data_IF_045286967195
#
_entry.id   IF_045286967195
#
_cell.length_a   1.000
_cell.length_b   1.000
_cell.length_c   1.000
_cell.angle_alpha   90.00
_cell.angle_beta   90.00
_cell.angle_gamma   90.00
#
_symmetry.space_group_name_H-M   'P 1'
#
loop_
_entity.id
_entity.type
_entity.pdbx_description
1 polymer ?
#
# COMPACT_ATOMS: atom_id res chain seq x y z
N UNK A 1 -12.76 22.35 -36.42
CA UNK A 1 -12.32 23.99 -36.80
C UNK A 1 -13.25 24.78 -35.31
N UNK A 2 -12.03 24.97 -34.03
CA UNK A 2 -12.07 26.02 -33.64
C UNK A 2 -10.48 26.13 -33.08
N UNK A 3 -9.85 26.78 -33.57
CA UNK A 3 -8.58 27.13 -33.67
C UNK A 3 -7.75 28.08 -32.14
N UNK A 4 -7.39 27.59 -31.07
CA UNK A 4 -6.90 27.67 -30.06
C UNK A 4 -5.55 27.88 -30.66
N UNK A 5 -5.50 29.49 -30.95
CA UNK A 5 -3.91 30.13 -30.68
C UNK A 5 -3.40 30.12 -29.63
N UNK A 6 -1.94 29.23 -28.90
CA UNK A 6 -1.02 28.80 -28.55
C UNK A 6 -0.22 30.32 -28.28
N UNK A 7 -0.43 31.29 -27.38
CA UNK A 7 0.33 32.22 -27.57
C UNK A 7 2.04 32.27 -26.69
N UNK A 8 2.40 32.04 -27.25
CA UNK A 8 4.01 31.69 -26.56
C UNK A 8 4.25 33.16 -26.08
N UNK A 9 3.97 33.52 -25.34
CA UNK A 9 4.92 34.12 -24.49
C UNK A 9 5.75 33.59 -23.06
N UNK A 10 7.46 33.29 -23.43
CA UNK A 10 8.22 32.62 -22.64
C UNK A 10 8.73 33.89 -21.73
N UNK A 11 7.53 34.23 -20.43
CA UNK A 11 7.99 34.65 -19.55
C UNK A 11 9.43 33.89 -18.90
N UNK A 12 10.46 34.46 -18.12
CA UNK A 12 11.27 33.91 -17.44
C UNK A 12 10.53 34.10 -15.56
N UNK A 13 10.43 33.22 -15.83
CA UNK A 13 9.63 32.63 -13.94
C UNK A 13 10.49 32.25 -13.53
N UNK A 14 11.52 33.39 -12.34
CA UNK A 14 12.36 32.42 -12.01
C UNK A 14 11.65 31.36 -11.39
N UNK A 15 11.76 30.19 -11.38
CA UNK A 15 11.09 29.23 -10.54
C UNK A 15 11.74 28.87 -9.69
N UNK A 16 11.63 29.55 -8.51
CA UNK A 16 12.18 29.04 -6.88
C UNK A 16 10.77 28.24 -6.87
N UNK A 17 11.62 26.71 -6.65
CA UNK A 17 9.88 25.91 -6.06
C UNK A 17 9.39 26.29 -4.36
N UNK A 18 8.62 26.39 -4.61
CA UNK A 18 7.31 26.68 -3.38
C UNK A 18 7.58 25.76 -2.37
N UNK A 19 7.40 25.29 -2.05
CA UNK A 19 7.54 24.34 -1.07
C UNK A 19 6.58 23.72 -1.36
N UNK A 20 7.01 21.77 -1.57
CA UNK A 20 6.23 20.84 -1.87
C UNK A 20 4.64 20.76 -0.80
N UNK A 21 3.61 20.52 -1.86
CA UNK A 21 2.02 20.52 -1.30
C UNK A 21 2.51 19.01 -0.10
N UNK A 22 2.39 19.13 0.79
CA UNK A 22 2.09 17.30 1.71
C UNK A 22 1.49 16.69 0.56
N UNK A 23 0.73 16.19 -0.26
CA UNK A 23 0.50 15.06 -0.84
C UNK A 23 1.38 14.81 -2.50
N UNK A 24 1.99 15.88 -2.30
CA UNK A 24 3.49 16.01 -3.41
C UNK A 24 4.43 15.38 -2.98
N UNK A 25 4.69 15.58 -1.35
CA UNK A 25 5.70 14.88 -0.81
C UNK A 25 5.42 13.34 -0.58
N UNK A 26 4.26 13.10 0.07
CA UNK A 26 3.59 11.61 -0.10
C UNK A 26 3.97 11.17 -1.91
N UNK A 27 3.88 11.71 -2.57
CA UNK A 27 3.91 11.12 -3.58
C UNK A 27 5.65 11.05 -3.99
N UNK A 28 6.10 11.76 -3.65
CA UNK A 28 7.67 11.45 -4.42
C UNK A 28 8.06 10.51 -3.37
N UNK A 29 7.80 10.35 -1.78
CA UNK A 29 8.44 9.18 -0.96
C UNK A 29 7.75 7.89 -1.61
N UNK A 30 6.37 7.89 -1.99
CA UNK A 30 5.63 6.94 -3.09
C UNK A 30 6.85 6.20 -3.93
N UNK A 31 6.94 7.34 -4.57
CA UNK A 31 8.26 7.01 -5.88
C UNK A 31 9.22 6.65 -5.60
N UNK A 32 10.13 7.65 -4.65
CA UNK A 32 11.48 6.96 -4.12
C UNK A 32 11.30 5.22 -3.73
N UNK A 33 10.05 4.82 -2.50
CA UNK A 33 10.02 3.86 -2.57
C UNK A 33 9.96 2.88 -3.58
N UNK A 34 9.41 2.77 -4.32
CA UNK A 34 9.10 2.30 -5.61
C UNK A 34 10.50 2.13 -6.66
N UNK A 35 10.76 3.12 -6.62
CA UNK A 35 12.41 3.17 -7.04
C UNK A 35 13.19 2.23 -6.45
N UNK A 36 13.19 2.53 -5.06
CA UNK A 36 14.40 1.46 -4.73
C UNK A 36 13.96 -0.24 -4.26
N UNK A 37 12.70 -0.45 -4.33
CA UNK A 37 11.97 -2.04 -4.06
C UNK A 37 12.64 -2.12 -5.76
N UNK A 38 12.42 -1.62 -6.65
CA UNK A 38 12.84 -2.16 -8.29
C UNK A 38 14.61 -2.00 -8.52
N UNK A 39 15.14 -1.14 -8.09
CA UNK A 39 16.42 -1.26 -7.90
C UNK A 39 17.29 -2.39 -7.20
N UNK A 40 16.80 -2.05 -6.00
CA UNK A 40 17.14 -3.60 -4.98
C UNK A 40 16.68 -4.50 -5.66
N UNK A 41 15.74 -4.90 -5.91
CA UNK A 41 15.14 -6.25 -6.59
C UNK A 41 16.27 -6.59 -7.96
N UNK A 42 16.49 -5.66 -8.50
CA UNK A 42 17.59 -5.52 -10.02
C UNK A 42 19.14 -5.54 -9.38
N UNK A 43 19.11 -5.32 -8.73
CA UNK A 43 20.73 -5.28 -7.92
C UNK A 43 21.13 -6.38 -7.46
N UNK A 44 19.93 -6.98 -6.42
CA UNK A 44 19.76 -8.30 -5.53
C UNK A 44 19.80 -9.62 -6.56
N UNK A 45 19.23 -9.63 -7.98
CA UNK A 45 18.79 -10.66 -8.82
C UNK A 45 20.16 -11.04 -9.63
N UNK A 46 20.79 -10.13 -9.67
CA UNK A 46 22.66 -10.40 -10.34
C UNK A 46 23.23 -10.22 -9.27
N UNK A 47 23.48 -9.86 -8.03
CA UNK A 47 24.55 -9.43 -7.36
C UNK A 47 24.25 -9.96 -5.65
N UNK A 48 25.46 -9.90 -4.79
CA UNK A 48 25.22 -10.08 -3.32
C UNK A 48 24.83 -8.72 -2.99
N UNK A 49 23.94 -8.70 -1.64
CA UNK A 49 23.39 -7.47 -1.75
C UNK A 49 24.65 -6.68 -0.08
N UNK A 50 25.65 -7.04 -0.44
CA UNK A 50 26.37 -6.31 0.17
C UNK A 50 27.01 -4.77 0.08
N UNK A 51 27.75 -3.89 1.38
CA UNK A 51 27.75 -2.79 1.69
C UNK A 51 27.61 -1.89 0.19
N UNK A 52 28.49 -2.13 -0.78
CA UNK A 52 28.64 -1.32 -2.30
C UNK A 52 27.76 -1.25 -2.59
N UNK A 53 26.82 -2.72 -3.10
CA UNK A 53 25.86 -3.16 -3.91
C UNK A 53 24.74 -2.23 -2.98
N UNK A 54 24.23 -1.87 -1.77
CA UNK A 54 23.21 -1.07 -1.11
C UNK A 54 23.58 0.21 -1.47
N UNK A 55 24.86 0.76 -1.66
CA UNK A 55 24.99 2.05 -2.48
C UNK A 55 24.81 2.17 -3.73
N UNK A 56 24.49 1.21 -4.80
CA UNK A 56 24.43 1.56 -5.81
C UNK A 56 23.08 1.47 -6.45
N UNK A 57 22.50 0.46 -5.14
CA UNK A 57 20.84 0.59 -5.01
C UNK A 57 19.94 2.15 -4.87
N UNK A 58 21.11 2.63 -3.77
CA UNK A 58 20.26 4.05 -3.44
C UNK A 58 20.59 4.75 -4.51
N UNK A 59 21.87 4.91 -5.15
CA UNK A 59 22.01 5.65 -6.21
C UNK A 59 21.02 5.84 -7.44
N UNK A 60 21.01 4.55 -8.01
CA UNK A 60 19.87 4.35 -9.05
C UNK A 60 18.78 4.72 -8.86
N UNK A 61 17.58 4.18 -7.31
CA UNK A 61 16.47 4.33 -6.62
C UNK A 61 16.61 6.34 -6.83
N UNK A 62 17.49 6.92 -6.54
CA UNK A 62 17.73 8.51 -6.41
C UNK A 62 17.75 9.19 -7.57
N UNK A 63 18.48 8.31 -8.39
CA UNK A 63 18.39 8.86 -10.37
C UNK A 63 17.00 9.13 -10.11
N UNK A 64 16.44 7.56 -10.54
CA UNK A 64 15.11 7.53 -11.07
C UNK A 64 13.80 8.54 -10.28
N UNK A 65 14.12 8.41 -8.79
CA UNK A 65 13.06 9.34 -8.25
C UNK A 65 13.12 10.69 -8.84
N UNK A 66 14.43 10.84 -9.03
CA UNK A 66 14.70 12.46 -9.23
C UNK A 66 14.13 12.37 -11.23
N UNK A 67 13.96 11.37 -12.04
CA UNK A 67 14.02 11.43 -13.52
C UNK A 67 12.64 11.78 -13.22
N UNK A 68 11.63 10.65 -12.35
CA UNK A 68 10.03 10.76 -12.36
C UNK A 68 9.68 11.39 -11.28
N UNK A 69 9.71 12.21 -10.85
CA UNK A 69 9.38 13.32 -9.90
C UNK A 69 9.67 14.84 -10.65
N UNK A 70 10.66 14.96 -11.50
CA UNK A 70 10.89 15.48 -12.83
C UNK A 70 9.57 16.19 -13.29
N UNK A 71 8.89 14.55 -14.13
CA UNK A 71 8.04 14.29 -14.91
C UNK A 71 6.61 14.85 -14.10
N UNK A 72 6.77 14.25 -13.04
CA UNK A 72 5.21 14.73 -11.90
C UNK A 72 4.99 16.10 -11.60
N UNK A 73 6.20 17.10 -11.13
CA UNK A 73 5.86 18.43 -11.16
C UNK A 73 5.86 19.38 -12.02
N UNK A 74 6.35 18.84 -13.46
CA UNK A 74 6.15 19.59 -14.56
C UNK A 74 4.72 19.63 -14.97
N UNK A 75 4.08 18.64 -14.89
CA UNK A 75 2.55 18.17 -15.26
C UNK A 75 1.70 18.77 -14.49
N UNK A 76 2.18 18.39 -12.96
CA UNK A 76 1.57 19.52 -11.86
C UNK A 76 1.18 21.01 -12.04
N UNK A 77 2.30 22.00 -12.42
CA UNK A 77 2.35 23.47 -12.67
C UNK A 77 1.95 23.83 -13.96
N UNK A 78 1.59 22.99 -14.75
CA UNK A 78 0.32 23.24 -16.15
C UNK A 78 -0.56 22.84 -15.54
N UNK A 79 -1.45 22.09 -15.00
CA UNK A 79 -2.81 22.15 -14.57
C UNK A 79 -3.22 23.21 -13.33
N UNK A 80 -2.26 23.42 -12.58
CA UNK A 80 -2.03 24.84 -11.85
C UNK A 80 -2.52 26.08 -11.99
N UNK A 81 -2.01 26.65 -13.37
CA UNK A 81 -1.95 27.51 -13.86
C UNK A 81 -3.42 28.11 -13.95
N UNK A 82 -4.21 27.32 -14.43
CA UNK A 82 -5.53 27.55 -14.68
C UNK A 82 -6.32 28.16 -13.26
N UNK A 83 -6.25 27.75 -11.60
CA UNK A 83 -7.15 27.94 -10.73
C UNK A 83 -6.42 29.00 -9.84
N UNK A 84 -6.09 29.73 -10.69
CA UNK A 84 -5.27 30.77 -9.84
C UNK A 84 -6.24 32.59 -9.43
N UNK A 85 -7.40 32.40 -8.98
CA UNK A 85 -7.25 34.02 -8.02
C UNK A 85 -8.39 33.94 -6.75
N UNK A 86 -8.48 32.50 -6.35
CA UNK A 86 -9.28 32.54 -5.09
C UNK A 86 -8.56 32.50 -3.60
N UNK A 87 -8.47 33.56 -2.87
CA UNK A 87 -8.01 33.71 -1.48
C UNK A 87 -8.40 32.74 -0.99
N UNK A 88 -7.71 32.10 -0.58
CA UNK A 88 -7.41 30.90 0.36
C UNK A 88 -7.57 31.71 1.87
N UNK A 89 -8.28 31.81 3.18
CA UNK A 89 -8.53 31.80 3.81
C UNK A 89 -8.33 30.48 4.34
N UNK A 90 -7.52 30.85 5.21
CA UNK A 90 -6.40 29.60 6.47
C UNK A 90 -7.52 29.33 7.58
N UNK A 91 -7.89 28.63 7.26
CA UNK A 91 -9.43 27.95 8.88
C UNK A 91 -7.95 27.28 9.45
N UNK A 92 -8.56 28.22 10.77
CA UNK A 92 -7.73 27.82 12.20
C UNK A 92 -8.52 26.78 13.30
N UNK A 93 -7.95 25.80 13.60
CA UNK A 93 -8.43 24.91 14.45
C UNK A 93 -9.21 26.48 15.61
N UNK A 94 -10.39 25.76 16.52
CA UNK A 94 -10.45 26.60 17.54
C UNK A 94 -10.09 25.67 19.02
N UNK A 95 -10.33 25.99 19.99
CA UNK A 95 -9.89 26.18 20.88
C UNK A 95 -10.64 24.89 21.61
N UNK A 96 -11.67 24.46 21.32
CA UNK A 96 -12.48 22.85 21.19
C UNK A 96 -11.52 21.84 20.85
N UNK A 97 -11.78 22.07 19.18
CA UNK A 97 -11.01 21.66 18.38
C UNK A 97 -9.74 20.76 18.70
N UNK A 98 -8.58 22.02 19.30
CA UNK A 98 -7.33 21.61 19.97
C UNK A 98 -7.48 20.87 21.32
N UNK A 99 -8.71 20.78 21.89
CA UNK A 99 -9.07 19.96 23.34
C UNK A 99 -9.65 18.47 22.62
N UNK A 100 -10.49 18.54 21.56
CA UNK A 100 -10.87 17.25 20.76
C UNK A 100 -9.40 16.46 20.30
N UNK A 101 -8.59 16.94 19.71
CA UNK A 101 -7.47 16.66 19.30
C UNK A 101 -6.30 15.92 20.37
N UNK A 102 -6.02 16.72 21.29
CA UNK A 102 -5.49 16.72 22.96
C UNK A 102 -6.23 15.00 23.32
N UNK A 103 -7.91 15.16 23.68
CA UNK A 103 -8.03 13.76 24.05
C UNK A 103 -8.58 12.90 22.99
N UNK A 104 -7.91 12.82 21.87
CA UNK A 104 -7.93 12.28 20.92
C UNK A 104 -6.46 11.12 20.49
N UNK A 105 -5.48 12.15 20.77
CA UNK A 105 -4.29 11.27 21.00
C UNK A 105 -4.15 10.74 22.49
N UNK A 106 -4.88 11.13 23.57
CA UNK A 106 -4.62 10.40 24.65
C UNK A 106 -5.48 9.08 24.40
N UNK A 107 -6.78 9.10 24.16
CA UNK A 107 -7.48 7.99 23.80
C UNK A 107 -6.45 7.08 22.96
N UNK A 108 -6.38 7.60 21.88
CA UNK A 108 -5.12 6.87 20.35
C UNK A 108 -4.28 5.97 21.24
N UNK A 109 -3.12 6.46 22.37
CA UNK A 109 -1.90 6.24 22.85
C UNK A 109 -2.62 5.09 24.11
N UNK A 110 -3.51 5.29 25.09
CA UNK A 110 -3.99 4.27 25.65
C UNK A 110 -4.82 2.92 24.88
N UNK A 111 -5.17 3.32 23.63
CA UNK A 111 -5.35 1.91 22.97
C UNK A 111 -4.39 1.35 22.77
N UNK A 112 -2.98 2.25 21.97
CA UNK A 112 -1.97 1.18 22.16
C UNK A 112 -1.27 0.81 23.42
N UNK A 113 -1.40 0.94 23.86
CA UNK A 113 -1.07 0.83 25.06
C UNK A 113 -1.12 -0.49 26.45
N UNK A 114 -2.84 -0.55 25.88
CA UNK A 114 -4.06 -1.72 25.80
C UNK A 114 -3.48 -2.92 25.59
N UNK A 115 -3.10 -2.84 24.26
CA UNK A 115 -2.63 -3.59 22.72
C UNK A 115 -1.40 -4.16 23.55
N UNK A 116 -0.21 -3.20 23.61
CA UNK A 116 1.02 -4.08 24.50
C UNK A 116 0.97 -4.41 25.95
N UNK A 117 -0.15 -4.45 26.33
CA UNK A 117 -0.14 -5.17 27.88
C UNK A 117 -0.91 -6.40 27.29
N UNK A 118 -1.83 -6.06 26.59
CA UNK A 118 -2.28 -7.41 25.99
C UNK A 118 -1.84 -8.47 25.33
N UNK A 119 -0.06 -8.37 25.41
CA UNK A 119 0.63 -9.39 25.21
C UNK A 119 0.83 -10.90 25.29
N UNK A 120 0.91 -11.01 24.46
CA UNK A 120 1.10 -13.10 24.81
C UNK A 120 2.02 -13.88 23.85
N UNK A 121 2.96 -14.60 24.25
CA UNK A 121 3.70 -15.65 23.58
C UNK A 121 2.75 -16.99 23.13
N UNK A 122 1.19 -17.23 23.75
CA UNK A 122 0.78 -18.32 23.58
C UNK A 122 0.49 -18.67 22.12
N UNK A 123 0.08 -19.88 21.54
CA UNK A 123 -0.52 -20.09 19.91
C UNK A 123 -2.31 -19.98 20.46
N UNK A 124 -2.74 -18.79 20.55
CA UNK A 124 -3.90 -18.19 20.47
C UNK A 124 -4.33 -18.40 18.79
N UNK A 125 -5.59 -18.21 18.63
CA UNK A 125 -6.38 -18.21 17.09
C UNK A 125 -6.35 -16.83 17.04
N UNK A 126 -6.96 -16.13 18.02
CA UNK A 126 -7.62 -15.02 17.44
C UNK A 126 -6.75 -13.88 18.74
N UNK A 127 -6.31 -12.52 17.96
CA UNK A 127 -5.76 -11.86 19.23
C UNK A 127 -6.81 -11.22 20.34
N UNK A 128 -7.92 -11.09 20.10
CA UNK A 128 -9.27 -10.42 20.55
C UNK A 128 -9.16 -11.75 22.10
N UNK A 129 -8.78 -12.31 21.98
CA UNK A 129 -8.70 -13.39 23.36
C UNK A 129 -8.09 -13.11 24.46
N UNK A 130 -6.94 -12.38 24.29
CA UNK A 130 -6.25 -11.83 25.07
C UNK A 130 -6.35 -10.37 25.29
N UNK A 131 -6.63 -9.32 24.46
CA UNK A 131 -6.76 -7.88 24.20
C UNK A 131 -8.38 -7.44 25.87
N UNK A 132 -8.10 -6.64 26.23
CA UNK A 132 -8.52 -6.07 27.36
C UNK A 132 -10.14 -5.69 26.85
N UNK A 133 -10.95 -5.93 27.27
CA UNK A 133 -12.64 -5.38 26.63
C UNK A 133 -12.35 -3.36 26.80
N UNK A 134 -11.49 -3.22 27.80
CA UNK A 134 -11.71 -1.29 27.41
C UNK A 134 -10.57 -1.11 26.13
N UNK A 135 -10.10 -1.46 25.54
CA UNK A 135 -9.74 -1.29 24.39
C UNK A 135 -10.90 -1.16 23.45
N UNK A 136 -12.02 -1.92 23.10
CA UNK A 136 -12.99 -2.01 22.64
C UNK A 136 -13.67 -0.43 22.77
N UNK A 137 -13.82 -0.55 24.66
CA UNK A 137 -14.35 1.30 24.84
C UNK A 137 -14.04 2.30 24.17
N UNK A 138 -12.30 2.22 24.60
CA UNK A 138 -11.60 3.38 24.24
C UNK A 138 -11.38 3.54 22.57
N UNK A 139 -11.32 2.60 21.97
CA UNK A 139 -11.42 2.19 20.78
C UNK A 139 -12.66 3.11 20.00
N UNK A 140 -13.92 2.69 20.49
CA UNK A 140 -14.89 3.57 19.88
C UNK A 140 -15.31 5.13 20.49
N UNK A 141 -14.56 4.96 21.48
CA UNK A 141 -14.54 6.67 21.98
C UNK A 141 -13.18 7.41 21.18
N UNK A 142 -12.69 7.18 20.72
CA UNK A 142 -11.22 7.53 19.83
C UNK A 142 -11.92 7.73 18.05
N UNK A 143 -12.64 6.84 17.79
CA UNK A 143 -13.57 6.72 16.83
C UNK A 143 -15.00 8.15 17.00
N UNK A 144 -15.17 7.89 17.75
CA UNK A 144 -16.54 9.28 18.09
C UNK A 144 -15.64 10.38 17.86
N UNK A 145 -14.49 10.34 18.95
CA UNK A 145 -13.84 11.72 18.34
C UNK A 145 -13.31 12.16 17.46
N UNK A 146 -12.87 11.43 16.71
CA UNK A 146 -11.98 11.70 15.36
C UNK A 146 -13.63 12.26 14.24
N UNK A 147 -14.91 11.12 14.22
CA UNK A 147 -16.14 11.51 13.86
C UNK A 147 -16.14 12.42 14.19
N UNK A 148 -16.49 13.17 15.58
CA UNK A 148 -16.86 14.20 15.72
C UNK A 148 -15.69 15.61 15.40
N UNK A 149 -14.56 15.66 15.15
CA UNK A 149 -13.57 16.22 14.57
C UNK A 149 -14.06 16.95 13.51
N UNK A 150 -14.24 15.63 12.17
CA UNK A 150 -14.65 15.23 10.79
C UNK A 150 -15.65 16.36 11.05
N UNK A 151 -16.54 15.95 11.41
CA UNK A 151 -18.58 16.81 11.76
C UNK A 151 -18.11 18.26 11.94
N UNK A 152 -17.64 18.66 12.72
CA UNK A 152 -17.33 20.38 13.47
C UNK A 152 -16.47 21.02 12.24
N UNK A 153 -15.48 20.55 11.79
CA UNK A 153 -14.66 20.65 10.35
C UNK A 153 -15.61 20.80 9.54
N UNK A 154 -16.83 20.78 9.04
CA UNK A 154 -17.66 20.49 7.89
C UNK A 154 -18.07 22.11 7.76
N UNK A 155 -18.77 22.25 9.23
CA UNK A 155 -20.21 23.59 8.97
C UNK A 155 -19.63 24.48 8.28
N UNK A 156 -18.07 25.09 8.11
CA UNK A 156 -17.79 26.40 7.64
C UNK A 156 -17.33 26.39 6.30
N UNK A 157 -17.37 24.88 5.33
CA UNK A 157 -16.78 25.11 4.65
C UNK A 157 -17.82 25.18 2.81
N UNK A 158 -18.32 26.25 2.65
CA UNK A 158 -18.73 26.23 0.69
C UNK A 158 -17.82 26.00 0.16
N UNK A 159 -17.62 25.13 -0.48
CA UNK A 159 -17.03 25.26 -2.06
C UNK A 159 -15.77 25.90 -2.35
N UNK A 160 -14.69 25.51 -1.75
CA UNK A 160 -13.48 25.71 -2.01
C UNK A 160 -12.43 24.27 -2.07
N UNK A 161 -11.86 23.95 -3.57
CA UNK A 161 -11.34 22.58 -3.96
C UNK A 161 -10.29 22.96 -3.50
N UNK A 162 -9.58 23.97 -2.47
CA UNK A 162 -8.08 23.65 -2.43
C UNK A 162 -7.85 23.19 -0.93
N UNK A 163 -7.16 22.34 -1.22
CA UNK A 163 -6.46 21.23 0.30
C UNK A 163 -5.97 22.61 1.15
N UNK A 164 -6.79 22.94 2.20
CA UNK A 164 -6.26 23.65 3.46
C UNK A 164 -5.49 22.91 4.16
N UNK A 165 -4.12 23.27 4.66
CA UNK A 165 -3.33 23.15 6.01
C UNK A 165 -4.19 21.90 7.24
N UNK A 166 -5.08 22.12 7.27
CA UNK A 166 -6.05 21.62 8.56
C UNK A 166 -6.87 20.60 7.61
N UNK A 167 -7.00 20.41 6.80
CA UNK A 167 -7.59 19.12 5.51
C UNK A 167 -6.47 17.92 5.79
N UNK A 168 -5.26 18.17 5.79
CA UNK A 168 -4.59 17.61 5.48
C UNK A 168 -4.08 17.37 6.64
N UNK A 169 -4.04 18.01 7.97
CA UNK A 169 -3.90 17.27 9.26
C UNK A 169 -5.44 16.47 10.02
N UNK A 170 -6.40 16.53 9.43
CA UNK A 170 -7.46 15.64 9.50
C UNK A 170 -6.88 14.47 8.83
N UNK A 171 -6.70 14.00 7.38
CA UNK A 171 -6.35 12.92 6.64
C UNK A 171 -5.05 12.46 7.54
N UNK A 172 -4.24 12.99 8.49
CA UNK A 172 -3.03 12.60 9.53
C UNK A 172 -3.26 12.21 10.25
N UNK A 173 -4.70 12.44 10.95
CA UNK A 173 -5.18 11.97 12.42
C UNK A 173 -6.01 10.42 12.16
N UNK A 174 -6.45 10.60 11.00
CA UNK A 174 -7.06 9.31 10.05
C UNK A 174 -6.31 8.07 9.94
N UNK A 175 -5.17 8.83 9.78
CA UNK A 175 -4.24 7.71 9.26
C UNK A 175 -3.64 6.86 10.25
N UNK A 176 -2.85 7.99 11.60
CA UNK A 176 -3.01 7.62 12.76
C UNK A 176 -3.76 6.77 13.34
N UNK A 177 -5.22 6.72 13.33
CA UNK A 177 -6.11 5.49 13.76
C UNK A 177 -6.15 4.47 12.43
N UNK A 178 -6.02 4.25 11.61
CA UNK A 178 -5.77 3.05 10.62
C UNK A 178 -4.20 2.56 10.81
N UNK A 179 -3.42 3.45 11.67
CA UNK A 179 -1.95 2.72 12.01
C UNK A 179 -2.50 2.13 13.73
N UNK A 180 -3.35 2.53 14.07
CA UNK A 180 -3.66 1.76 15.30
C UNK A 180 -4.31 0.22 15.08
N UNK A 181 -5.75 0.39 14.24
CA UNK A 181 -6.26 -0.60 13.65
C UNK A 181 -5.09 -2.11 12.94
N UNK A 182 -4.45 -1.33 11.97
CA UNK A 182 -3.28 -2.50 11.39
C UNK A 182 -1.92 -2.99 12.37
N UNK A 183 -2.32 -2.67 13.72
CA UNK A 183 -1.18 -2.47 14.25
C UNK A 183 -1.16 -3.87 15.15
N UNK A 184 -2.79 -4.06 15.49
CA UNK A 184 -3.75 -5.35 16.11
C UNK A 184 -2.15 -6.35 16.65
N UNK A 185 -2.07 -7.29 15.41
CA UNK A 185 -1.57 -8.81 15.41
C UNK A 185 0.38 -8.54 15.79
N UNK A 186 1.01 -7.63 15.29
CA UNK A 186 2.22 -7.31 15.64
C UNK A 186 2.72 -6.42 17.30
N UNK A 187 1.48 -6.48 17.54
CA UNK A 187 1.49 -5.63 19.17
C UNK A 187 0.94 -6.57 20.14
N UNK A 188 -0.03 -7.40 19.73
CA UNK A 188 -0.52 -8.62 20.38
C UNK A 188 0.45 -9.64 20.63
N UNK A 189 1.01 -10.50 19.43
CA UNK A 189 1.35 -11.48 19.51
C UNK A 189 2.70 -11.24 19.55
N UNK A 190 3.69 -11.61 20.49
CA UNK A 190 5.04 -11.15 21.19
C UNK A 190 6.26 -12.23 20.14
N UNK A 191 5.76 -13.06 20.09
CA UNK A 191 6.83 -13.84 19.44
C UNK A 191 6.57 -13.36 17.75
N UNK A 192 5.63 -13.60 16.89
CA UNK A 192 5.38 -13.55 15.45
C UNK A 192 3.92 -14.10 15.09
N UNK A 193 2.94 -13.18 14.04
CA UNK A 193 2.00 -13.84 13.82
C UNK A 193 1.87 -14.43 12.65
N UNK A 194 1.31 -16.13 13.08
CA UNK A 194 1.67 -17.20 11.73
C UNK A 194 2.89 -17.19 11.05
N UNK A 195 3.47 -18.19 10.29
CA UNK A 195 4.38 -19.05 9.91
C UNK A 195 5.18 -18.45 9.23
N UNK A 196 4.70 -17.80 7.97
CA UNK A 196 4.98 -16.82 6.90
C UNK A 196 5.83 -15.99 6.98
N UNK A 197 5.72 -14.91 7.80
CA UNK A 197 6.76 -13.92 8.41
C UNK A 197 8.33 -14.38 8.38
N UNK A 198 7.78 -15.23 9.53
CA UNK A 198 8.98 -15.96 10.64
C UNK A 198 10.08 -16.82 8.91
N UNK A 199 9.44 -17.14 7.95
CA UNK A 199 10.14 -17.86 6.86
C UNK A 199 11.11 -16.76 6.17
N UNK A 200 9.90 -15.40 5.56
CA UNK A 200 11.04 -14.14 5.05
C UNK A 200 11.64 -13.73 5.93
N UNK A 201 11.58 -13.28 7.39
CA UNK A 201 12.71 -13.10 8.42
C UNK A 201 13.98 -13.57 8.27
N UNK A 202 13.83 -14.89 8.40
CA UNK A 202 15.20 -15.76 8.59
C UNK A 202 15.85 -15.40 7.05
N UNK A 203 14.96 -15.57 6.24
CA UNK A 203 15.62 -15.29 4.76
C UNK A 203 16.25 -13.42 4.69
N UNK A 204 15.77 -12.80 4.88
CA UNK A 204 16.41 -11.53 4.99
C UNK A 204 17.68 -11.39 6.12
N UNK A 205 17.56 -12.16 7.20
CA UNK A 205 18.41 -12.34 7.83
C UNK A 205 19.81 -12.85 6.97
N UNK A 206 19.55 -13.97 6.93
CA UNK A 206 20.52 -14.57 5.91
C UNK A 206 20.95 -14.22 4.75
N UNK A 207 20.39 -13.12 3.81
CA UNK A 207 20.51 -12.10 2.80
C UNK A 207 21.29 -10.96 3.81
N UNK A 208 21.06 -10.38 4.68
CA UNK A 208 22.08 -9.40 5.80
C UNK A 208 23.38 -10.00 5.56
N UNK A 209 23.32 -11.56 6.33
CA UNK A 209 24.79 -12.24 6.74
C UNK A 209 25.72 -12.55 5.86
N UNK A 210 25.13 -12.65 4.79
CA UNK A 210 25.73 -13.47 3.96
C UNK A 210 26.05 -12.88 1.85
N UNK A 211 25.03 -12.08 2.44
CA UNK A 211 24.68 -10.93 1.12
C UNK A 211 23.97 -11.82 -0.05
N UNK A 212 23.40 -12.72 -0.11
CA UNK A 212 22.28 -13.66 -0.75
C UNK A 212 22.46 -15.16 0.22
N UNK A 213 21.20 -15.45 -0.77
CA UNK A 213 20.15 -16.96 -0.77
C UNK A 213 20.21 -17.29 -2.13
N UNK A 214 20.82 -18.32 -2.18
CA UNK A 214 20.31 -19.24 -3.39
C UNK A 214 19.74 -20.56 -3.06
N UNK A 215 18.51 -20.43 -4.36
CA UNK A 215 18.20 -19.97 -5.25
C UNK A 215 17.91 -18.87 -5.25
N UNK A 216 18.05 -17.83 -5.89
CA UNK A 216 17.36 -16.46 -6.09
C UNK A 216 15.80 -16.24 -7.26
N UNK A 217 14.82 -16.82 -6.41
CA UNK A 217 13.46 -16.69 -7.11
C UNK A 217 13.46 -14.92 -7.64
N UNK A 218 12.57 -15.00 -8.62
CA UNK A 218 12.07 -14.18 -9.41
C UNK A 218 11.12 -13.53 -8.12
N UNK A 219 10.55 -13.45 -7.27
CA UNK A 219 9.47 -13.50 -6.75
C UNK A 219 10.04 -12.76 -5.13
N UNK A 220 9.80 -12.04 -4.64
CA UNK A 220 10.19 -11.25 -3.10
C UNK A 220 11.37 -10.55 -3.41
N UNK A 221 11.88 -10.88 -4.00
CA UNK A 221 13.43 -10.21 -4.30
C UNK A 221 12.99 -8.24 -3.42
N UNK A 222 11.61 -7.57 -4.39
CA UNK A 222 11.70 -6.20 -4.17
C UNK A 222 11.43 -6.33 -2.58
N UNK A 223 10.57 -7.14 -1.54
CA UNK A 223 10.56 -6.73 -0.51
C UNK A 223 12.35 -7.31 0.40
N UNK A 224 12.74 -8.14 0.26
CA UNK A 224 13.60 -9.04 1.04
C UNK A 224 15.27 -7.45 0.26
N UNK A 225 15.48 -7.09 -0.85
CA UNK A 225 16.50 -5.75 -1.03
C UNK A 225 16.06 -4.34 0.05
N UNK A 226 14.70 -4.26 -0.13
CA UNK A 226 14.14 -3.10 0.63
C UNK A 226 14.22 -3.36 1.98
N UNK A 227 13.89 -4.12 2.70
CA UNK A 227 14.04 -4.27 3.87
C UNK A 227 15.80 -4.57 4.47
N UNK A 228 16.34 -5.16 3.87
CA UNK A 228 18.03 -5.35 3.84
C UNK A 228 18.56 -4.44 3.70
N UNK A 229 18.37 -3.07 2.49
CA UNK A 229 19.18 -2.51 2.69
C UNK A 229 18.38 -0.87 3.39
N UNK A 230 17.35 -0.87 3.97
CA UNK A 230 16.72 -0.19 5.00
C UNK A 230 17.52 -0.46 6.37
N UNK A 231 17.95 -1.89 6.46
CA UNK A 231 18.73 -2.76 8.23
C UNK A 231 19.81 -2.04 8.21
N UNK A 232 20.85 -2.29 6.45
CA UNK A 232 21.96 -1.53 6.48
C UNK A 232 22.45 -0.60 6.76
N UNK A 233 21.21 0.55 6.41
CA UNK A 233 21.31 2.40 6.69
C UNK A 233 20.94 2.52 8.13
N UNK A 234 20.08 1.92 8.41
CA UNK A 234 19.54 2.05 9.98
C UNK A 234 20.08 1.52 11.25
N UNK A 235 20.38 0.26 10.99
CA UNK A 235 20.83 -0.71 12.17
C UNK A 235 19.52 -0.78 12.74
N UNK A 236 18.09 -0.37 12.03
CA UNK A 236 16.95 -1.09 12.91
C UNK A 236 16.95 -2.94 12.28
N UNK A 237 16.19 -3.41 13.31
CA UNK A 237 16.51 -5.02 12.94
C UNK A 237 15.33 -5.11 11.91
N UNK A 238 15.28 -6.31 11.53
CA UNK A 238 14.93 -7.00 10.03
C UNK A 238 13.65 -7.14 10.40
N UNK A 239 13.29 -7.63 11.70
CA UNK A 239 11.75 -8.40 12.51
C UNK A 239 11.31 -7.20 12.87
N UNK A 240 11.54 -5.72 13.06
CA UNK A 240 10.82 -4.78 13.28
C UNK A 240 10.08 -3.89 11.99
N UNK A 241 11.54 -3.91 11.09
CA UNK A 241 11.12 -3.25 9.63
C UNK A 241 10.16 -3.99 9.08
N UNK A 242 10.09 -5.56 9.06
CA UNK A 242 8.66 -6.48 8.75
C UNK A 242 7.80 -6.24 9.28
N UNK A 243 7.42 -6.28 10.91
CA UNK A 243 6.32 -6.22 11.64
C UNK A 243 6.06 -4.70 10.96
N UNK A 244 6.34 -4.32 10.54
CA UNK A 244 6.04 -2.66 10.20
C UNK A 244 5.78 -1.91 8.93
N UNK A 245 6.56 -2.47 7.89
CA UNK A 245 6.42 -2.16 6.83
C UNK A 245 4.81 -2.18 6.17
N UNK A 246 4.07 -3.37 6.02
CA UNK A 246 2.65 -2.92 5.47
C UNK A 246 1.98 -2.35 6.19
N UNK A 247 1.01 -2.69 7.86
CA UNK A 247 0.83 -1.85 8.61
C UNK A 247 0.81 -0.41 8.07
N UNK A 248 1.64 0.23 8.12
CA UNK A 248 2.55 1.90 8.45
C UNK A 248 2.32 2.05 6.83
N UNK A 249 2.57 1.68 5.45
CA UNK A 249 2.35 2.03 4.63
C UNK A 249 1.16 2.05 4.19
N UNK A 250 0.51 0.73 4.11
CA UNK A 250 -0.99 0.54 4.52
C UNK A 250 -1.68 2.19 5.09
N UNK A 251 -1.74 2.24 6.39
CA UNK A 251 -1.92 3.52 7.46
C UNK A 251 -1.85 5.01 6.89
N UNK A 252 -0.81 4.99 5.97
CA UNK A 252 -0.39 6.16 5.59
C UNK A 252 -0.93 6.32 4.07
N UNK A 253 -0.52 5.83 3.06
CA UNK A 253 -0.76 5.65 1.91
C UNK A 253 -2.44 5.43 1.63
N UNK A 254 -3.23 4.43 2.33
CA UNK A 254 -4.65 3.84 1.96
C UNK A 254 -5.20 5.36 2.12
N UNK A 255 -5.66 6.00 3.53
CA UNK A 255 -6.13 7.75 3.37
C UNK A 255 -6.17 8.22 2.83
N UNK A 256 -4.76 8.61 2.14
CA UNK A 256 -4.58 9.60 1.63
C UNK A 256 -4.95 9.49 -0.04
N UNK A 257 -5.04 8.81 -0.85
CA UNK A 257 -4.71 8.02 -2.18
C UNK A 257 -6.73 7.96 -1.73
N UNK A 258 -7.36 7.13 -1.34
CA UNK A 258 -8.61 7.52 -1.01
C UNK A 258 -9.44 8.69 -0.97
N UNK A 259 -8.48 9.57 -0.15
CA UNK A 259 -8.91 11.14 -0.13
C UNK A 259 -9.31 11.56 -1.68
N UNK A 260 -8.04 11.85 -2.13
CA UNK A 260 -7.89 11.83 -3.32
C UNK A 260 -8.96 11.69 -4.57
N UNK A 261 -9.29 10.09 -4.11
CA UNK A 261 -10.52 9.61 -5.18
C UNK A 261 -11.78 10.16 -5.03
N UNK A 262 -12.12 10.24 -3.90
CA UNK A 262 -13.55 10.70 -3.26
C UNK A 262 -13.42 11.45 -3.25
N UNK A 263 -12.70 12.38 -3.31
CA UNK A 263 -13.01 14.51 -3.68
C UNK A 263 -13.47 14.21 -4.95
N UNK A 264 -13.04 13.74 -5.68
CA UNK A 264 -13.35 13.79 -7.33
C UNK A 264 -14.76 13.25 -7.52
N UNK A 265 -15.48 11.84 -6.68
CA UNK A 265 -16.56 11.91 -6.42
C UNK A 265 -17.76 12.59 -5.55
N UNK A 266 -17.06 13.54 -4.51
CA UNK A 266 -17.94 13.81 -3.84
C UNK A 266 -17.71 14.99 -3.77
N UNK A 267 -18.86 16.08 -3.74
CA UNK A 267 -18.60 17.25 -3.65
C UNK A 267 -18.16 17.75 -2.53
N UNK A 268 -18.10 17.28 -1.61
CA UNK A 268 -18.35 17.63 0.44
C UNK A 268 -17.17 16.67 0.74
N UNK A 269 -15.99 17.66 0.78
CA UNK A 269 -14.46 16.71 0.88
C UNK A 269 -15.09 15.96 2.37
N UNK A 270 -15.55 16.05 3.58
CA UNK A 270 -16.31 15.64 4.86
C UNK A 270 -16.64 14.16 4.64
N UNK A 271 -17.58 14.07 3.39
CA UNK A 271 -18.48 12.73 3.50
C UNK A 271 -17.55 11.78 2.76
N UNK A 272 -15.90 12.74 1.92
CA UNK A 272 -15.09 11.63 1.97
C UNK A 272 -14.35 11.12 3.16
N UNK A 273 -14.29 11.89 3.84
CA UNK A 273 -13.53 11.71 5.31
C UNK A 273 -14.20 11.02 6.52
N UNK A 274 -15.42 11.03 6.47
CA UNK A 274 -16.59 9.67 6.75
C UNK A 274 -16.32 8.87 6.14
N UNK A 275 -16.29 8.72 4.78
CA UNK A 275 -16.56 7.50 3.88
C UNK A 275 -15.17 6.63 4.54
N UNK A 276 -13.70 7.24 4.15
CA UNK A 276 -12.43 6.48 4.28
C UNK A 276 -12.82 6.60 5.89
N UNK A 277 -13.19 6.69 6.67
CA UNK A 277 -13.58 6.61 7.99
C UNK A 277 -14.15 5.14 8.51
N UNK A 278 -15.14 4.69 7.35
CA UNK A 278 -15.97 4.03 7.46
C UNK A 278 -15.34 2.79 7.01
N UNK A 279 -14.72 2.98 5.97
CA UNK A 279 -13.89 2.05 4.91
C UNK A 279 -13.52 0.89 6.07
N UNK A 280 -12.73 1.38 7.19
CA UNK A 280 -12.00 0.23 8.59
C UNK A 280 -13.39 -0.90 8.83
N UNK A 281 -14.42 -0.50 8.65
CA UNK A 281 -15.20 -1.42 8.82
C UNK A 281 -15.49 -3.00 7.76
N UNK A 282 -14.50 -2.51 6.92
CA UNK A 282 -14.15 -3.94 6.12
C UNK A 282 -13.01 -4.79 6.40
N UNK A 283 -13.42 -5.86 6.26
CA UNK A 283 -12.18 -6.68 6.76
C UNK A 283 -11.04 -6.44 6.33
N UNK A 284 -9.93 -6.09 6.90
CA UNK A 284 -8.48 -5.34 6.51
C UNK A 284 -7.08 -6.89 7.04
N UNK A 285 -7.55 -7.99 7.17
CA UNK A 285 -6.76 -8.66 7.36
C UNK A 285 -5.33 -9.10 6.82
N UNK A 286 -5.32 -8.79 5.81
CA UNK A 286 -4.44 -8.52 4.86
C UNK A 286 -3.20 -7.42 5.27
N UNK A 287 -3.67 -6.22 5.97
CA UNK A 287 -3.00 -5.34 6.55
C UNK A 287 -2.14 -5.42 7.78
N UNK A 288 -2.88 -5.88 8.66
CA UNK A 288 -2.20 -6.32 9.69
C UNK A 288 -1.03 -7.15 10.05
N UNK A 289 -0.50 -7.63 8.69
CA UNK A 289 0.65 -7.96 8.58
C UNK A 289 1.35 -8.65 7.58
N UNK A 290 2.63 -7.82 7.44
CA UNK A 290 3.63 -8.05 6.28
C UNK A 290 3.94 -9.34 5.70
N UNK A 291 3.71 -9.64 4.85
CA UNK A 291 4.50 -10.77 3.27
C UNK A 291 4.43 -9.71 2.20
N UNK A 292 5.38 -10.19 1.47
CA UNK A 292 5.50 -9.94 0.04
C UNK A 292 4.07 -10.16 -0.66
N UNK A 293 3.26 -11.04 -0.43
CA UNK A 293 1.62 -10.59 -0.80
C UNK A 293 1.13 -9.73 -0.61
N UNK A 294 1.41 -9.61 0.69
CA UNK A 294 0.25 -8.48 1.54
C UNK A 294 0.65 -7.17 1.02
N UNK A 295 1.99 -6.86 0.95
CA UNK A 295 2.71 -5.66 0.34
C UNK A 295 2.30 -5.04 -1.16
N UNK A 296 2.46 -6.51 -2.05
CA UNK A 296 1.92 -6.41 -3.27
C UNK A 296 0.38 -6.15 -3.45
N UNK A 297 -0.40 -6.78 -2.61
CA UNK A 297 -1.67 -6.21 -2.64
C UNK A 297 -1.87 -4.83 -2.46
N UNK A 298 -1.01 -4.23 -1.38
CA UNK A 298 -1.41 -2.75 -0.92
C UNK A 298 -1.18 -2.23 -2.51
N UNK A 299 0.23 -2.14 -3.13
CA UNK A 299 0.42 -1.43 -3.98
C UNK A 299 -0.76 -1.79 -4.90
N UNK A 300 -1.26 -3.09 -5.09
CA UNK A 300 -2.67 -3.15 -6.49
C UNK A 300 -3.79 -2.58 -6.08
N UNK A 301 -3.80 -2.46 -5.02
CA UNK A 301 -5.41 -1.06 -4.34
C UNK A 301 -4.72 -0.18 -4.62
N UNK A 302 -3.78 0.28 -4.31
CA UNK A 302 -3.35 2.09 -4.43
C UNK A 302 -3.48 1.89 -5.75
N UNK A 303 -2.92 1.06 -7.02
CA UNK A 303 -2.57 1.05 -8.56
C UNK A 303 -4.08 1.14 -9.01
N UNK A 304 -5.32 0.34 -8.63
CA UNK A 304 -6.46 0.81 -8.42
C UNK A 304 -6.76 2.05 -8.46
N UNK A 305 -6.92 2.51 -7.35
CA UNK A 305 -7.54 3.29 -6.45
C UNK A 305 -6.90 5.31 -7.47
N UNK A 306 -5.40 5.19 -7.84
CA UNK A 306 -4.78 5.98 -8.93
C UNK A 306 -5.32 6.13 -9.81
N UNK A 307 -5.71 4.31 -10.59
CA UNK A 307 -6.03 4.59 -11.63
C UNK A 307 -7.66 5.18 -12.48
N UNK A 308 -8.33 5.08 -10.90
CA UNK A 308 -9.89 5.32 -11.29
C UNK A 308 -9.66 7.13 -11.64
N UNK A 309 -8.79 7.54 -11.13
CA UNK A 309 -8.63 9.27 -10.84
C UNK A 309 -7.45 9.41 -12.08
N UNK A 310 -6.89 8.67 -12.62
CA UNK A 310 -5.82 9.18 -14.02
C UNK A 310 -5.91 9.98 -14.69
N UNK A 311 -5.45 10.73 -15.27
CA UNK A 311 -5.85 12.37 -16.07
C UNK A 311 -4.51 12.27 -17.00
N UNK A 312 -3.57 12.22 -16.64
CA UNK A 312 -2.45 12.35 -17.39
C UNK A 312 -1.19 11.17 -17.10
N UNK A 313 -0.16 11.71 -17.88
CA UNK A 313 0.94 10.89 -18.00
C UNK A 313 2.03 10.66 -16.92
N UNK A 314 1.91 11.59 -15.75
CA UNK A 314 2.53 11.54 -14.88
C UNK A 314 1.65 10.35 -13.24
N UNK A 315 0.80 10.42 -13.65
CA UNK A 315 -0.75 9.31 -12.84
C UNK A 315 0.31 7.93 -13.47
N UNK A 316 -0.22 8.05 -14.46
CA UNK A 316 0.43 6.89 -15.20
C UNK A 316 1.57 6.37 -15.58
N UNK A 317 2.96 6.72 -15.04
CA UNK A 317 4.13 6.42 -14.74
C UNK A 317 4.18 6.00 -13.26
N UNK A 318 3.68 6.78 -12.26
CA UNK A 318 3.38 6.72 -10.83
C UNK A 318 2.56 5.02 -10.93
N UNK A 319 1.46 5.07 -11.42
CA UNK A 319 1.14 3.35 -11.68
C UNK A 319 1.79 2.26 -12.26
N UNK A 320 2.67 3.22 -13.54
CA UNK A 320 3.64 1.71 -13.89
C UNK A 320 4.73 1.47 -13.05
N UNK A 321 5.22 2.33 -12.04
CA UNK A 321 6.70 2.29 -11.04
C UNK A 321 6.03 1.67 -10.37
N UNK A 322 4.83 1.64 -9.47
CA UNK A 322 3.98 0.61 -8.55
C UNK A 322 3.67 -1.01 -8.75
N UNK A 323 3.63 -0.85 -9.91
CA UNK A 323 2.90 -2.25 -10.37
C UNK A 323 4.07 -2.79 -10.92
N UNK A 324 5.60 -2.22 -11.12
CA UNK A 324 6.91 -3.09 -10.78
C UNK A 324 7.39 -3.07 -10.21
N UNK A 325 7.18 -2.61 -9.02
CA UNK A 325 7.15 -2.70 -7.44
C UNK A 325 6.24 -4.01 -7.40
N UNK A 326 5.37 -3.89 -7.54
CA UNK A 326 4.86 -4.99 -6.93
C UNK A 326 4.96 -6.37 -7.66
N UNK A 327 5.31 -6.36 -8.75
CA UNK A 327 5.54 -7.48 -9.94
C UNK A 327 6.92 -8.43 -8.95
N UNK A 328 8.11 -7.18 -8.79
CA UNK A 328 9.23 -7.83 -7.93
C UNK A 328 9.03 -8.34 -6.85
N UNK A 329 8.27 -7.88 -6.15
CA UNK A 329 7.42 -8.69 -4.76
C UNK A 329 7.05 -9.51 -4.91
N UNK A 330 5.44 -9.80 -5.60
CA UNK A 330 5.41 -10.79 -5.61
C UNK A 330 4.22 -10.88 -6.77
N UNK A 331 4.51 -11.98 -7.95
CA UNK A 331 3.63 -11.92 -9.08
C UNK A 331 2.39 -12.17 -9.44
N UNK A 332 2.08 -12.68 -8.19
CA UNK A 332 0.58 -13.13 -8.01
C UNK A 332 -0.33 -11.97 -8.47
N UNK A 333 0.24 -10.80 -7.79
CA UNK A 333 -0.92 -9.76 -7.47
C UNK A 333 0.14 -8.70 -8.62
N UNK A 334 1.51 -8.38 -9.02
CA UNK A 334 1.97 -7.38 -9.92
C UNK A 334 1.72 -7.82 -10.81
N UNK A 335 1.31 -9.08 -11.65
CA UNK A 335 1.42 -9.33 -13.04
C UNK A 335 -0.16 -9.07 -13.30
N UNK A 336 -1.59 -8.66 -12.52
CA UNK A 336 -2.54 -8.06 -12.67
C UNK A 336 -2.27 -6.57 -12.64
N UNK A 337 -1.82 -6.08 -11.56
CA UNK A 337 -1.12 -4.83 -11.50
C UNK A 337 -0.16 -4.29 -12.64
N UNK A 338 0.61 -4.82 -13.51
CA UNK A 338 0.88 -4.52 -14.68
C UNK A 338 -0.05 -4.35 -15.80
N UNK A 339 -0.87 -5.27 -15.99
CA UNK A 339 -1.75 -5.73 -17.05
C UNK A 339 -3.06 -4.78 -17.32
N UNK A 340 -3.23 -3.82 -15.80
CA UNK A 340 -3.90 -2.69 -15.28
C UNK A 340 -3.69 -1.83 -15.88
N UNK A 341 -1.88 -1.32 -15.45
CA UNK A 341 -1.50 -0.14 -16.18
C UNK A 341 -1.13 -0.09 -17.51
N UNK A 342 -1.06 -1.33 -18.60
CA UNK A 342 -1.32 -1.23 -19.92
C UNK A 342 -3.07 -1.21 -19.98
N UNK A 343 -3.58 -1.67 -19.71
CA UNK A 343 -5.27 -1.51 -19.39
C UNK A 343 -5.22 0.40 -19.74
N UNK A 344 -4.95 0.68 -18.77
CA UNK A 344 -5.25 2.11 -18.47
C UNK A 344 -4.80 3.29 -19.91
N UNK A 345 -3.16 2.71 -20.39
CA UNK A 345 -2.54 3.21 -21.45
C UNK A 345 -3.13 3.20 -22.55
N UNK A 346 -4.05 2.23 -22.98
CA UNK A 346 -4.75 1.95 -24.18
C UNK A 346 -6.71 2.34 -23.83
N UNK A 347 -6.60 2.35 -22.43
CA UNK A 347 -7.83 3.42 -22.28
C UNK A 347 -8.01 5.13 -22.85
N UNK A 348 -6.72 4.96 -22.09
CA UNK A 348 -6.55 6.67 -22.41
C UNK A 348 -6.08 7.15 -23.75
N UNK A 349 -5.71 6.35 -24.65
CA UNK A 349 -5.21 6.19 -26.18
C UNK A 349 -6.09 6.87 -26.83
N UNK A 350 -5.96 7.79 -28.18
CA UNK A 350 -6.86 8.50 -28.82
C UNK A 350 -7.22 7.49 -29.86
N UNK A 351 -6.09 6.51 -30.31
CA UNK A 351 -6.72 5.57 -31.27
C UNK A 351 -7.64 4.33 -31.13
N UNK A 352 -8.81 4.12 -31.72
CA UNK A 352 -9.72 3.59 -31.80
C UNK A 352 -9.63 2.20 -32.26
N UNK A 353 -8.62 1.76 -33.49
CA UNK A 353 -8.45 0.50 -33.40
C UNK A 353 -7.53 -0.40 -32.71
N UNK A 354 -6.89 0.96 -32.29
CA UNK A 354 -5.59 0.11 -31.10
C UNK A 354 -7.01 -0.46 -29.84
N UNK A 355 -7.29 0.19 -29.07
CA UNK A 355 -8.78 -0.20 -27.94
C UNK A 355 -9.13 -1.17 -28.39
N UNK A 356 -9.82 -2.20 -29.22
CA UNK A 356 -10.74 -2.73 -29.98
C UNK A 356 -9.80 -3.98 -29.78
N UNK A 357 -8.38 -4.17 -30.62
CA UNK A 357 -7.53 -5.66 -30.51
C UNK A 357 -6.85 -5.52 -29.31
N UNK A 358 -6.84 -4.72 -28.86
CA UNK A 358 -5.22 -4.76 -27.29
C UNK A 358 -6.37 -5.27 -26.03
N UNK A 359 -7.22 -4.63 -25.72
CA UNK A 359 -8.47 -4.56 -24.94
C UNK A 359 -8.91 -6.51 -24.67
N UNK A 360 -9.30 -6.55 -25.92
CA UNK A 360 -9.58 -8.16 -26.01
C UNK A 360 -8.07 -9.21 -25.83
N UNK A 361 -6.91 -8.92 -25.96
CA UNK A 361 -5.64 -8.92 -25.71
C UNK A 361 -5.62 -9.45 -23.92
N UNK A 362 -5.78 -7.93 -24.01
CA UNK A 362 -5.68 -8.06 -22.07
C UNK A 362 -6.31 -8.95 -21.61
N UNK A 363 -7.77 -8.68 -21.46
CA UNK A 363 -8.51 -9.96 -21.17
C UNK A 363 -8.32 -11.48 -21.26
N UNK A 364 -8.06 -11.62 -22.52
CA UNK A 364 -7.39 -13.00 -22.32
C UNK A 364 -6.20 -13.42 -21.75
N UNK A 365 -5.06 -12.48 -21.53
CA UNK A 365 -4.07 -12.34 -20.74
C UNK A 365 -4.31 -12.73 -19.73
N UNK A 366 -5.66 -11.76 -18.88
CA UNK A 366 -5.71 -11.69 -17.22
C UNK A 366 -5.83 -13.18 -17.34
N UNK A 367 -6.94 -13.93 -17.67
CA UNK A 367 -7.35 -14.65 -17.91
C UNK A 367 -6.88 -15.76 -17.46
N UNK A 368 -5.44 -15.44 -17.90
CA UNK A 368 -4.45 -17.15 -18.41
C UNK A 368 -2.96 -16.98 -17.47
N UNK A 369 -2.54 -15.71 -17.77
CA UNK A 369 -1.11 -15.54 -17.36
C UNK A 369 -1.13 -15.81 -15.40
N UNK A 370 -2.14 -15.34 -14.73
CA UNK A 370 -2.19 -16.49 -13.06
C UNK A 370 -2.11 -18.27 -13.56
N UNK A 371 -2.30 -18.57 -14.52
CA UNK A 371 -2.55 -19.87 -14.70
C UNK A 371 -1.03 -20.58 -15.25
N UNK A 372 -0.76 -20.14 -16.06
CA UNK A 372 0.69 -19.98 -16.82
C UNK A 372 1.74 -20.03 -15.36
N UNK A 373 1.76 -18.63 -14.77
CA UNK A 373 2.80 -18.35 -14.22
C UNK A 373 2.71 -19.81 -12.39
N UNK A 374 1.78 -19.82 -12.24
CA UNK A 374 1.66 -21.30 -11.56
C UNK A 374 2.16 -22.72 -12.01
N UNK A 375 1.81 -22.71 -13.22
CA UNK A 375 2.59 -24.04 -14.30
C UNK A 375 4.00 -23.96 -14.16
N UNK A 376 4.63 -22.53 -14.80
CA UNK A 376 6.07 -22.61 -14.68
C UNK A 376 6.62 -22.60 -13.25
N UNK A 377 6.26 -22.30 -12.52
CA UNK A 377 6.31 -22.15 -10.78
C UNK A 377 6.86 -23.58 -10.10
N UNK A 378 5.67 -24.31 -10.31
CA UNK A 378 5.35 -25.67 -10.21
C UNK A 378 6.84 -26.75 -10.58
N UNK A 379 6.33 -26.50 -12.16
CA UNK A 379 7.57 -27.04 -12.98
C UNK A 379 9.31 -27.17 -12.19
N UNK A 380 9.77 -26.08 -11.97
CA UNK A 380 10.86 -25.94 -11.59
C UNK A 380 11.16 -26.62 -10.37
N UNK A 381 10.03 -26.43 -9.53
CA UNK A 381 10.11 -27.63 -8.38
C UNK A 381 10.35 -28.57 -8.57
N UNK A 382 9.46 -29.18 -9.28
CA UNK A 382 9.59 -30.49 -9.46
C UNK A 382 10.78 -31.35 -10.24
N UNK A 383 10.95 -30.32 -11.23
CA UNK A 383 12.97 -30.88 -11.76
C UNK A 383 13.80 -31.18 -11.15
N UNK A 384 13.83 -30.70 -9.67
CA UNK A 384 14.91 -31.26 -8.74
C UNK A 384 14.49 -32.34 -7.64
N UNK A 385 13.72 -33.24 -8.00
CA UNK A 385 13.18 -34.49 -7.40
C UNK A 385 13.74 -35.28 -8.91
N UNK A 386 14.97 -35.66 -8.67
CA UNK A 386 15.24 -37.12 -9.11
C UNK A 386 14.38 -38.19 -9.19
N UNK A 387 13.82 -38.98 -10.53
CA UNK A 387 13.30 -39.88 -11.18
C UNK A 387 12.14 -40.39 -10.44
N UNK A 388 10.95 -39.65 -10.96
CA UNK A 388 9.49 -40.19 -12.00
C UNK A 388 9.47 -39.20 -12.82
N UNK A 389 9.67 -39.58 -13.98
CA UNK A 389 8.91 -39.44 -15.39
C UNK A 389 7.44 -39.99 -15.19
N UNK A 390 6.33 -39.64 -14.88
CA UNK A 390 5.53 -39.94 -14.82
C UNK A 390 4.90 -39.41 -16.07
N UNK A 391 4.13 -40.17 -17.32
CA UNK A 391 3.93 -40.19 -17.91
C UNK A 391 2.72 -39.06 -17.95
N UNK A 392 2.62 -37.27 -18.63
CA UNK A 392 1.72 -36.83 -18.63
C UNK A 392 0.54 -37.59 -19.12
N UNK A 393 -0.14 -37.69 -17.88
CA UNK A 393 -1.92 -37.81 -18.39
C UNK A 393 -1.97 -36.49 -17.70
N UNK A 394 -3.35 -35.86 -18.72
CA UNK A 394 -3.78 -34.99 -18.74
C UNK A 394 -5.09 -35.62 -17.59
N UNK A 395 -4.44 -35.38 -16.46
CA UNK A 395 -5.19 -35.99 -15.34
C UNK A 395 -6.96 -34.72 -15.20
N UNK A 396 -8.20 -35.01 -15.78
CA UNK A 396 -9.19 -33.65 -15.84
C UNK A 396 -9.14 -33.21 -14.36
N UNK A 397 -9.08 -32.02 -14.40
CA UNK A 397 -9.19 -30.91 -12.99
C UNK A 397 -10.08 -32.03 -11.68
N UNK A 398 -9.15 -32.61 -10.59
CA UNK A 398 -9.92 -32.98 -9.57
C UNK A 398 -10.48 -31.91 -9.32
N UNK A 399 -11.98 -31.71 -8.99
CA UNK A 399 -12.72 -30.63 -8.21
C UNK A 399 -12.39 -31.02 -6.76
N UNK A 400 -10.95 -30.53 -6.48
CA UNK A 400 -10.62 -30.47 -5.03
C UNK A 400 -11.01 -29.33 -4.78
N UNK A 401 -12.28 -29.39 -3.87
CA UNK A 401 -13.08 -28.29 -3.41
C UNK A 401 -11.90 -28.01 -1.99
N UNK A 402 -11.05 -27.00 -1.83
CA UNK A 402 -10.09 -26.24 -1.11
C UNK A 402 -11.23 -26.01 0.43
N UNK A 403 -9.99 -26.34 1.30
CA UNK A 403 -10.99 -26.51 2.83
C UNK A 403 -12.31 -26.94 2.74
N UNK A 404 -12.18 -28.64 2.58
CA UNK A 404 -12.95 -29.06 3.48
C UNK A 404 -12.40 -29.60 4.80
N UNK A 405 -11.90 -28.38 5.69
CA UNK A 405 -11.94 -28.45 6.66
C UNK A 405 -13.59 -29.26 7.31
N UNK A 406 -13.07 -30.02 7.95
CA UNK A 406 -14.52 -31.15 8.29
C UNK A 406 -14.86 -30.07 9.01
N UNK A 407 -16.35 -29.91 8.54
CA UNK A 407 -17.52 -29.20 8.89
C UNK A 407 -18.11 -29.20 10.03
N UNK A 408 -17.87 -31.00 10.72
CA UNK A 408 -17.92 -31.19 11.58
C UNK A 408 -17.22 -30.81 13.13
N UNK A 409 -15.62 -30.84 12.50
CA UNK A 409 -14.95 -30.68 13.33
C UNK A 409 -14.85 -28.84 13.75
N UNK A 410 -15.08 -28.17 12.59
CA UNK A 410 -15.17 -27.13 12.50
C UNK A 410 -16.12 -26.38 13.64
N UNK A 411 -17.34 -27.22 13.67
CA UNK A 411 -19.00 -26.91 14.40
C UNK A 411 -18.67 -27.60 15.78
N UNK A 412 -17.96 -28.84 16.27
CA UNK A 412 -17.91 -28.91 17.26
C UNK A 412 -17.03 -28.51 18.13
N UNK A 413 -16.06 -27.80 17.65
CA UNK A 413 -15.13 -26.92 18.84
C UNK A 413 -15.39 -25.57 18.57
N UNK A 414 -16.51 -24.80 17.35
CA UNK A 414 -17.01 -24.01 18.00
C UNK A 414 -18.60 -23.76 18.72
N UNK A 415 -18.53 -25.04 19.05
CA UNK A 415 -20.02 -25.23 19.85
C UNK A 415 -19.49 -25.40 21.33
N UNK A 416 -18.29 -25.98 21.74
CA UNK A 416 -17.59 -26.22 22.31
C UNK A 416 -17.06 -24.76 23.22
N UNK A 417 -16.63 -23.73 22.40
CA UNK A 417 -16.54 -22.45 22.97
C UNK A 417 -17.87 -21.13 23.17
N UNK A 418 -18.81 -22.43 22.61
CA UNK A 418 -20.05 -20.83 22.97
C UNK A 418 -20.98 -21.58 24.45
N UNK A 419 -20.16 -22.75 24.76
CA UNK A 419 -21.33 -23.53 26.13
C UNK A 419 -20.12 -22.87 27.18
N UNK A 420 -19.07 -22.47 26.77
CA UNK A 420 -18.31 -21.75 27.93
C UNK A 420 -18.82 -20.43 28.32
N UNK A 421 -19.28 -19.59 27.48
CA UNK A 421 -19.90 -18.20 27.70
C UNK A 421 -21.68 -18.47 28.64
#
# INVERSE_FOLDING_TARGET
MNNIKLNKSIAKYHIWPKFPNYNSIITTILIFVSCLIISGAFVYYFFDLNKTKVIISLILAFVLTIIFSYFNIKNSLVNSSQNNNISKEKKKFNFIDFILIIIYLLCLTANFYLLYASQTAESIISPWQVVSIWFFFIYALTSLILLLLIIRNTSKCNISYNTSTSENFLIFLISAFYFLSFSIAWLVYKINYGFDPLIHQTTMELIDKTGSVDPKPLYYLGQYSLLVIIHKLTNISIIWLDKLLVPLFAAIFLPIILHKVLIKWFSQNHISKLLILFLLIFPYTFFIITTPQNLSYLFLLLIILLGIICTNMADLILIYLLALAALTIQPIAGLPALLFAIFLTIFYSDNSKIKKYYFALIFILSSIILPISFYFLEKNIASNSENELTPFIFTLPKFIIPYQDNFIFNFIYLYGFNIKL
#
